data_IF_641514464871
#
_entry.id   IF_641514464871
#
_cell.length_a   1.000
_cell.length_b   1.000
_cell.length_c   1.000
_cell.angle_alpha   90.00
_cell.angle_beta   90.00
_cell.angle_gamma   90.00
#
_symmetry.space_group_name_H-M   'P 1'
#
loop_
_entity.id
_entity.type
_entity.pdbx_description
1 polymer ?
#
# COMPACT_ATOMS: atom_id res chain seq x y z
N UNK A 1 -19.18 41.45 -89.26
CA UNK A 1 -19.97 41.09 -88.43
C UNK A 1 -19.23 39.89 -87.41
N UNK A 2 -18.22 40.57 -86.35
CA UNK A 2 -17.79 39.91 -85.54
C UNK A 2 -18.38 39.65 -84.61
N UNK A 3 -18.61 38.08 -83.74
CA UNK A 3 -19.39 37.97 -82.88
C UNK A 3 -18.31 37.46 -81.69
N UNK A 4 -18.46 38.41 -80.39
CA UNK A 4 -16.75 38.28 -78.90
C UNK A 4 -17.87 36.81 -78.30
N UNK A 5 -16.76 36.34 -78.21
CA UNK A 5 -16.85 34.91 -76.75
C UNK A 5 -16.26 35.84 -76.46
N UNK A 6 -17.15 35.71 -75.00
CA UNK A 6 -17.24 35.95 -73.56
C UNK A 6 -16.54 34.63 -73.03
N UNK A 7 -15.79 34.19 -72.44
CA UNK A 7 -14.72 33.63 -71.43
C UNK A 7 -15.04 33.82 -69.94
N UNK A 8 -15.88 32.48 -69.35
CA UNK A 8 -16.25 33.24 -67.69
C UNK A 8 -14.97 31.71 -67.16
N UNK A 9 -14.00 32.87 -66.43
CA UNK A 9 -13.26 32.02 -65.56
C UNK A 9 -13.93 31.87 -64.45
N UNK A 10 -13.86 30.39 -64.03
CA UNK A 10 -14.55 29.95 -62.96
C UNK A 10 -12.93 29.37 -61.53
N UNK A 11 -13.49 31.14 -60.94
CA UNK A 11 -12.34 30.96 -59.93
C UNK A 11 -13.25 29.70 -59.07
N UNK A 12 -12.11 27.98 -58.75
CA UNK A 12 -12.62 27.00 -58.20
C UNK A 12 -11.69 27.52 -56.37
N UNK A 13 -12.60 27.49 -55.29
CA UNK A 13 -12.09 27.97 -54.10
C UNK A 13 -11.95 27.05 -52.93
N UNK A 14 -10.53 26.83 -53.13
CA UNK A 14 -10.41 25.49 -52.30
C UNK A 14 -10.64 25.57 -50.96
N UNK A 15 -11.62 25.14 -50.29
CA UNK A 15 -11.23 24.71 -48.56
C UNK A 15 -10.46 23.62 -47.83
N UNK A 16 -9.44 24.16 -47.81
CA UNK A 16 -8.45 23.26 -46.75
C UNK A 16 -9.24 23.08 -45.43
N UNK A 17 -9.87 22.35 -45.38
CA UNK A 17 -10.64 21.79 -44.29
C UNK A 17 -9.32 21.18 -43.39
N UNK A 18 -8.71 21.67 -42.43
CA UNK A 18 -7.42 21.63 -41.51
C UNK A 18 -8.09 20.50 -40.28
N UNK A 19 -8.19 19.37 -40.52
CA UNK A 19 -8.61 18.49 -39.41
C UNK A 19 -7.75 18.34 -38.35
N UNK A 20 -8.21 19.11 -37.29
CA UNK A 20 -7.61 19.65 -35.80
C UNK A 20 -7.75 18.15 -35.34
N UNK A 21 -6.91 17.27 -35.53
CA UNK A 21 -6.62 16.03 -34.26
C UNK A 21 -6.61 16.88 -33.43
N UNK A 22 -7.48 16.86 -32.51
CA UNK A 22 -7.54 17.39 -31.41
C UNK A 22 -6.45 15.83 -30.07
N UNK A 23 -5.77 15.24 -30.26
CA UNK A 23 -4.86 14.35 -29.00
C UNK A 23 -5.76 14.91 -27.79
N UNK A 24 -7.15 13.98 -27.26
CA UNK A 24 -7.38 13.98 -25.86
C UNK A 24 -6.17 13.16 -25.06
N UNK A 25 -5.44 13.31 -24.45
CA UNK A 25 -4.31 13.19 -23.63
C UNK A 25 -5.27 12.53 -22.73
N UNK A 26 -5.01 11.00 -22.74
CA UNK A 26 -5.99 9.76 -22.19
C UNK A 26 -5.50 9.89 -21.03
N UNK A 27 -6.50 10.96 -19.91
CA UNK A 27 -6.05 10.95 -18.92
C UNK A 27 -5.27 9.79 -17.75
N UNK A 28 -4.70 9.52 -17.47
CA UNK A 28 -4.38 8.54 -17.01
C UNK A 28 -4.05 8.00 -15.84
N UNK A 29 -4.64 6.93 -15.61
CA UNK A 29 -5.34 6.66 -14.66
C UNK A 29 -3.98 6.30 -13.25
N UNK A 30 -4.03 7.23 -12.49
CA UNK A 30 -3.52 7.47 -11.42
C UNK A 30 -3.77 7.03 -10.26
N UNK A 31 -4.75 5.81 -9.77
CA UNK A 31 -5.09 5.24 -8.58
C UNK A 31 -4.61 4.43 -8.59
N UNK A 32 -3.95 4.49 -6.94
CA UNK A 32 -3.30 3.35 -6.44
C UNK A 32 -4.30 2.56 -5.38
N UNK A 33 -4.14 1.32 -5.11
CA UNK A 33 -5.05 0.82 -4.08
C UNK A 33 -4.14 0.21 -3.01
N UNK A 34 -4.10 0.11 -1.96
CA UNK A 34 -3.62 0.10 -0.83
C UNK A 34 -4.26 -0.78 -0.04
N UNK A 35 -3.85 -2.27 0.22
CA UNK A 35 -4.09 -2.98 1.59
C UNK A 35 -3.74 -3.15 2.80
N UNK A 36 -3.55 -2.60 3.71
CA UNK A 36 -3.07 -3.39 5.03
C UNK A 36 -3.42 -3.95 5.60
N UNK A 37 -2.64 -5.25 6.01
CA UNK A 37 -3.14 -6.60 6.29
C UNK A 37 -2.48 -7.23 7.44
N UNK A 38 -2.78 -7.44 8.67
CA UNK A 38 -2.12 -8.47 9.58
C UNK A 38 -2.26 -10.16 9.15
N UNK A 39 -2.02 -10.60 9.05
CA UNK A 39 -2.02 -12.21 8.74
C UNK A 39 -1.89 -13.34 9.99
N UNK A 40 -1.80 -12.82 11.03
CA UNK A 40 -1.96 -14.18 12.23
C UNK A 40 -1.14 -14.73 11.35
N UNK A 41 0.79 -14.79 11.06
CA UNK A 41 1.47 -15.44 11.26
C UNK A 41 1.04 -16.80 9.85
N UNK A 42 0.24 -16.60 9.29
CA UNK A 42 -0.22 -17.50 8.19
C UNK A 42 -1.69 -18.67 8.70
N UNK A 43 -1.74 -18.66 10.26
CA UNK A 43 -3.17 -19.56 10.99
C UNK A 43 -4.04 -18.71 10.25
N UNK A 44 -5.16 -19.79 11.10
CA UNK A 44 -6.79 -18.72 11.02
C UNK A 44 -6.68 -18.86 12.81
N UNK A 45 -7.42 -17.61 12.11
CA UNK A 45 -8.33 -17.89 14.19
C UNK A 45 -8.97 -19.13 14.50
N UNK A 46 -9.02 -19.88 13.98
CA UNK A 46 -9.68 -21.25 14.86
C UNK A 46 -8.19 -22.11 14.99
N UNK A 47 -7.11 -21.64 14.59
CA UNK A 47 -5.73 -22.44 14.63
C UNK A 47 -6.17 -23.15 13.75
N UNK A 48 -6.30 -23.44 12.61
CA UNK A 48 -5.89 -24.15 11.29
C UNK A 48 -4.37 -23.03 10.30
N UNK A 49 -4.12 -23.70 9.47
CA UNK A 49 -3.53 -23.57 8.48
C UNK A 49 -3.69 -23.49 7.18
N UNK A 50 -4.79 -22.26 6.67
CA UNK A 50 -5.12 -22.30 5.35
C UNK A 50 -4.64 -21.19 4.60
N UNK A 51 -3.88 -21.21 3.53
CA UNK A 51 -2.88 -19.78 2.97
C UNK A 51 -4.12 -18.93 2.00
N UNK A 52 -5.23 -20.14 1.40
CA UNK A 52 -6.32 -19.80 0.40
C UNK A 52 -6.93 -19.09 1.09
N UNK A 53 -7.22 -19.11 1.88
CA UNK A 53 -8.50 -18.16 3.01
C UNK A 53 -7.75 -16.59 3.11
N UNK A 54 -6.83 -16.53 3.30
CA UNK A 54 -5.65 -15.18 3.44
C UNK A 54 -5.63 -14.60 2.35
N UNK A 55 -4.67 -15.91 0.77
CA UNK A 55 -5.09 -14.93 -0.33
C UNK A 55 -6.28 -14.60 -1.26
N UNK A 56 -7.69 -15.08 -0.36
CA UNK A 56 -9.13 -14.98 -1.00
C UNK A 56 -9.36 -13.18 -0.41
N UNK A 57 -9.08 -13.27 0.75
CA UNK A 57 -9.03 -11.91 1.19
C UNK A 57 -8.82 -10.79 0.46
N UNK A 58 -7.29 -10.96 -0.03
CA UNK A 58 -6.26 -10.34 -0.89
C UNK A 58 -6.89 -10.22 -2.29
N UNK A 59 -7.42 -11.50 -3.07
CA UNK A 59 -7.60 -11.29 -4.20
C UNK A 59 -9.01 -10.40 -4.41
N UNK A 60 -10.12 -10.43 -2.95
CA UNK A 60 -10.79 -9.48 -2.86
C UNK A 60 -11.04 -7.88 -2.93
N UNK A 61 -9.89 -7.80 -2.46
CA UNK A 61 -9.24 -6.25 -2.61
C UNK A 61 -9.01 -5.88 -3.61
N UNK A 62 -8.29 -6.45 -4.53
CA UNK A 62 -7.90 -6.35 -5.59
C UNK A 62 -6.87 -5.28 -5.95
N UNK A 63 -6.14 -4.86 -4.59
CA UNK A 63 -4.74 -3.71 -4.48
C UNK A 63 -4.19 -4.01 -4.96
N UNK A 64 -2.98 -2.81 -5.92
CA UNK A 64 -1.77 -2.63 -6.27
C UNK A 64 -0.86 -3.24 -5.25
N UNK A 65 -1.17 -2.60 -4.55
CA UNK A 65 0.24 -3.06 -3.23
C UNK A 65 -0.67 -3.75 -2.11
N UNK A 66 0.11 -4.52 -1.28
CA UNK A 66 -0.24 -5.21 -0.10
C UNK A 66 0.98 -5.41 1.01
N UNK A 67 0.31 -4.31 2.39
CA UNK A 67 1.41 -4.16 3.49
C UNK A 67 1.17 -5.90 4.30
N UNK A 68 1.42 -6.93 4.07
CA UNK A 68 1.13 -7.76 4.95
C UNK A 68 1.79 -7.66 6.53
N UNK A 69 1.66 -7.69 7.48
CA UNK A 69 2.36 -8.17 9.04
C UNK A 69 1.72 -8.84 9.07
N UNK A 70 2.67 -9.63 10.45
CA UNK A 70 3.07 -11.20 11.15
C UNK A 70 3.27 -11.85 10.25
N UNK A 71 4.22 -11.80 9.50
CA UNK A 71 4.76 -13.00 8.05
C UNK A 71 6.08 -13.61 8.69
N UNK A 72 5.59 -14.81 8.77
CA UNK A 72 6.79 -16.20 8.81
C UNK A 72 7.16 -16.41 7.49
N UNK A 73 8.89 -16.76 7.59
CA UNK A 73 9.70 -17.11 6.34
C UNK A 73 10.09 -18.38 7.13
N UNK A 74 9.44 -19.49 6.68
CA UNK A 74 10.22 -21.43 6.63
C UNK A 74 10.39 -21.42 8.11
N UNK A 75 9.54 -20.78 9.54
CA UNK A 75 9.16 -20.97 10.68
C UNK A 75 8.22 -22.14 11.05
N UNK A 76 8.48 -23.31 11.95
CA UNK A 76 8.14 -24.39 12.33
C UNK A 76 6.54 -24.62 12.28
N UNK A 77 6.25 -23.53 13.36
CA UNK A 77 4.16 -23.13 13.04
C UNK A 77 3.78 -22.79 11.64
N UNK A 78 4.70 -22.33 10.81
CA UNK A 78 4.32 -21.96 9.46
C UNK A 78 4.33 -22.97 8.72
N UNK A 79 4.79 -24.28 8.95
CA UNK A 79 4.77 -25.70 8.03
C UNK A 79 6.02 -25.09 7.70
N UNK A 80 6.76 -24.74 7.91
CA UNK A 80 8.28 -24.42 6.93
C UNK A 80 7.99 -23.47 5.58
N UNK A 81 6.86 -23.03 5.52
CA UNK A 81 6.43 -22.43 3.92
C UNK A 81 7.49 -20.88 3.92
N UNK A 82 7.42 -20.87 3.15
CA UNK A 82 7.78 -19.24 2.67
C UNK A 82 6.46 -18.48 2.38
N UNK A 83 5.80 -17.89 3.11
CA UNK A 83 4.54 -17.19 3.56
C UNK A 83 4.63 -16.10 1.87
N UNK A 84 5.45 -15.13 2.30
CA UNK A 84 5.19 -14.35 0.89
C UNK A 84 5.36 -14.97 -0.10
N UNK A 85 6.12 -15.73 -0.96
CA UNK A 85 6.17 -16.63 -1.98
C UNK A 85 4.95 -17.13 -2.13
N UNK A 86 4.29 -17.77 -1.18
CA UNK A 86 2.88 -18.57 -1.50
C UNK A 86 1.72 -18.01 -1.44
N UNK A 87 1.81 -16.72 -0.88
CA UNK A 87 0.38 -15.59 -1.10
C UNK A 87 0.86 -14.95 -2.48
N UNK A 88 1.89 -14.77 -2.78
CA UNK A 88 2.41 -14.20 -4.15
C UNK A 88 1.97 -14.97 -5.63
N UNK A 89 2.14 -16.64 -5.46
CA UNK A 89 1.74 -17.06 -6.38
C UNK A 89 0.16 -17.42 -6.19
N UNK A 90 -0.63 -17.33 -4.93
CA UNK A 90 -2.21 -17.41 -5.22
C UNK A 90 -2.58 -16.12 -5.62
N UNK A 91 -2.27 -15.34 -5.69
CA UNK A 91 -3.24 -13.71 -5.91
C UNK A 91 -2.38 -13.32 -6.89
N UNK A 92 -1.18 -13.82 -7.60
CA UNK A 92 -0.36 -13.69 -8.93
C UNK A 92 0.40 -12.08 -8.94
N UNK A 93 1.05 -11.88 -7.59
CA UNK A 93 1.56 -10.20 -7.07
C UNK A 93 3.25 -11.02 -7.04
N UNK A 94 4.14 -10.30 -7.29
CA UNK A 94 5.20 -9.92 -7.24
C UNK A 94 5.35 -9.94 -5.26
N UNK A 95 6.30 -10.67 -4.49
CA UNK A 95 6.14 -10.88 -3.17
C UNK A 95 7.68 -10.43 -2.72
N UNK A 96 8.04 -9.85 -1.90
CA UNK A 96 9.22 -9.14 -1.19
C UNK A 96 8.96 -9.79 0.50
N UNK A 97 9.92 -10.59 0.73
CA UNK A 97 10.18 -9.91 2.47
C UNK A 97 11.10 -9.53 3.34
N UNK A 98 10.34 -9.08 4.56
CA UNK A 98 11.63 -8.30 4.74
C UNK A 98 11.54 -8.75 6.20
N UNK A 99 12.70 -9.30 6.49
CA UNK A 99 13.05 -9.99 7.97
C UNK A 99 13.38 -8.64 9.29
N UNK A 100 12.40 -9.43 9.88
CA UNK A 100 12.47 -8.70 11.47
C UNK A 100 13.57 -9.27 12.54
N UNK A 101 13.16 -10.26 12.76
CA UNK A 101 14.27 -11.26 14.02
C UNK A 101 14.44 -13.12 13.08
N UNK A 102 14.79 -13.54 13.57
CA UNK A 102 15.09 -14.82 13.22
C UNK A 102 13.88 -15.60 14.59
N UNK A 103 13.14 -16.34 14.42
CA UNK A 103 12.21 -17.28 15.24
C UNK A 103 11.56 -18.40 14.72
N UNK A 104 11.37 -19.26 15.42
CA UNK A 104 10.92 -20.84 15.16
C UNK A 104 11.64 -21.35 14.14
N UNK A 105 12.86 -21.66 13.81
CA UNK A 105 13.62 -22.51 13.23
C UNK A 105 13.77 -21.46 11.99
N UNK A 106 13.27 -20.37 11.12
CA UNK A 106 13.19 -19.95 10.28
C UNK A 106 13.08 -17.92 10.54
N UNK A 107 12.40 -17.38 9.49
CA UNK A 107 12.78 -15.63 10.20
C UNK A 107 11.30 -15.37 10.82
N UNK A 108 10.85 -13.91 10.49
CA UNK A 108 9.48 -13.28 11.03
C UNK A 108 9.72 -11.74 10.67
N UNK A 109 9.02 -11.53 10.28
CA UNK A 109 8.99 -9.90 9.54
C UNK A 109 7.59 -9.42 8.87
N UNK A 110 7.92 -8.93 7.89
CA UNK A 110 7.19 -8.35 7.27
C UNK A 110 6.76 -8.23 5.79
N UNK A 111 5.69 -8.33 4.75
CA UNK A 111 6.12 -8.68 3.70
C UNK A 111 5.17 -7.98 2.59
N UNK A 112 6.04 -7.51 1.40
CA UNK A 112 5.21 -6.32 0.26
C UNK A 112 4.48 -7.55 -0.77
N UNK A 113 3.53 -7.56 -1.01
CA UNK A 113 2.92 -8.01 -2.27
C UNK A 113 2.64 -6.86 -3.41
N UNK A 114 2.78 -6.49 -4.67
CA UNK A 114 2.80 -5.88 -5.62
C UNK A 114 2.32 -6.37 -7.23
N UNK A 115 0.95 -5.99 -7.63
CA UNK A 115 1.25 -6.33 -8.91
C UNK A 115 2.13 -5.22 -9.71
N UNK A 116 3.38 -4.56 -9.28
CA UNK A 116 4.08 -4.18 -10.15
C UNK A 116 5.47 -4.92 -10.00
N UNK A 117 6.64 -4.67 -11.04
CA UNK A 117 7.64 -5.04 -10.90
C UNK A 117 8.43 -4.12 -9.55
N UNK A 118 9.50 -4.49 -8.39
CA UNK A 118 10.35 -3.32 -7.98
C UNK A 118 11.58 -2.88 -8.74
N UNK A 119 11.67 -1.40 -8.56
CA UNK A 119 13.08 -1.03 -8.90
C UNK A 119 13.94 -1.19 -8.04
N UNK A 120 13.69 -0.87 -6.96
CA UNK A 120 14.73 -1.00 -5.01
C UNK A 120 13.91 -1.67 -3.98
N UNK A 121 14.65 -2.08 -3.41
CA UNK A 121 13.97 -2.62 -1.93
C UNK A 121 15.09 -1.93 -1.11
N UNK A 122 14.31 -2.09 0.14
CA UNK A 122 15.36 -1.57 1.43
C UNK A 122 14.58 -2.19 3.02
N UNK A 123 15.17 -2.68 3.45
CA UNK A 123 15.01 -2.96 4.77
C UNK A 123 15.46 -2.62 6.09
N UNK A 124 14.29 -1.98 6.70
CA UNK A 124 15.60 -1.07 7.48
C UNK A 124 14.82 -1.42 9.19
N UNK A 125 15.76 -2.07 9.65
CA UNK A 125 15.34 -2.29 11.35
C UNK A 125 15.24 -0.86 11.96
N UNK A 126 13.78 -1.29 12.86
CA UNK A 126 13.58 -0.06 13.74
C UNK A 126 14.16 -0.05 15.25
N UNK A 127 14.14 1.11 15.60
CA UNK A 127 14.61 0.59 17.58
C UNK A 127 13.59 -0.37 18.16
N UNK A 128 14.32 -0.92 19.17
CA UNK A 128 13.42 -1.82 20.17
C UNK A 128 14.21 -2.13 21.34
N UNK A 129 13.47 -2.06 22.37
CA UNK A 129 14.49 -1.92 24.09
C UNK A 129 14.92 -3.54 23.79
N UNK A 130 15.86 -3.63 24.43
CA UNK A 130 16.36 -5.01 24.65
C UNK A 130 15.15 -5.90 25.62
N UNK A 131 15.27 -7.26 24.68
CA UNK A 131 14.21 -8.28 25.27
C UNK A 131 12.80 -8.09 24.83
N UNK A 132 12.21 -7.02 23.91
CA UNK A 132 11.26 -6.66 22.99
C UNK A 132 11.19 -7.62 21.47
N UNK A 133 10.51 -7.18 20.92
CA UNK A 133 10.31 -7.82 20.14
C UNK A 133 11.22 -7.13 19.07
N UNK A 134 12.06 -6.95 17.56
CA UNK A 134 12.28 -6.40 16.73
C UNK A 134 11.49 -6.20 15.34
N UNK A 135 10.91 -4.73 15.23
CA UNK A 135 10.53 -4.48 13.72
C UNK A 135 11.24 -3.97 12.98
N UNK A 136 10.58 -3.98 11.93
CA UNK A 136 11.40 -3.64 10.70
C UNK A 136 10.53 -2.72 9.52
N UNK A 137 10.80 -1.67 8.81
CA UNK A 137 10.11 -1.66 7.69
C UNK A 137 10.57 -1.49 6.34
N UNK A 138 9.69 -2.69 6.06
CA UNK A 138 10.19 -2.91 4.25
C UNK A 138 9.57 -1.99 3.27
N UNK A 139 10.68 -1.78 2.44
CA UNK A 139 10.37 -0.03 1.24
C UNK A 139 10.79 -1.02 -0.12
N UNK A 140 9.71 -0.40 -0.85
CA UNK A 140 9.98 -1.01 -2.14
C UNK A 140 9.65 0.41 -2.90
N UNK A 141 10.32 0.44 -4.39
CA UNK A 141 10.16 1.53 -4.67
C UNK A 141 9.99 1.17 -6.78
N UNK A 142 8.79 1.64 -7.13
CA UNK A 142 8.14 0.95 -8.35
C UNK A 142 7.66 2.03 -9.54
N UNK A 143 7.56 1.59 -10.29
CA UNK A 143 6.98 2.67 -11.76
C UNK A 143 5.06 1.87 -11.80
N UNK A 144 4.65 3.12 -11.54
CA UNK A 144 3.19 2.55 -11.90
C UNK A 144 2.97 2.55 -13.16
N UNK A 145 1.28 2.64 -13.39
CA UNK A 145 1.29 2.50 -15.02
C UNK A 145 1.07 3.47 -15.71
N UNK A 146 1.01 4.43 -14.48
CA UNK A 146 1.12 6.09 -15.56
C UNK A 146 2.20 6.30 -15.59
N UNK A 147 3.65 5.60 -15.53
CA UNK A 147 4.98 6.40 -15.24
C UNK A 147 5.50 6.86 -14.34
N UNK A 148 4.70 6.95 -13.46
CA UNK A 148 4.81 7.84 -12.26
C UNK A 148 5.46 6.87 -11.38
N UNK A 149 6.87 7.24 -10.33
CA UNK A 149 7.71 6.67 -9.82
C UNK A 149 6.88 6.65 -8.14
N UNK A 150 6.92 5.75 -7.40
CA UNK A 150 6.33 5.68 -6.06
C UNK A 150 7.29 5.08 -5.47
N UNK A 151 7.47 5.37 -3.65
CA UNK A 151 7.87 4.30 -2.79
C UNK A 151 6.89 3.61 -2.35
N UNK A 152 6.52 2.20 -1.65
CA UNK A 152 5.88 1.78 -0.43
C UNK A 152 6.28 1.32 0.33
N UNK A 153 5.90 1.38 1.51
CA UNK A 153 6.35 0.63 2.99
C UNK A 153 5.61 0.26 3.36
N UNK A 154 5.88 -0.90 4.13
CA UNK A 154 5.35 -2.30 4.94
C UNK A 154 5.72 -1.77 6.10
N UNK A 155 5.11 -1.83 7.56
CA UNK A 155 5.67 -1.91 8.63
C UNK A 155 4.63 -2.49 9.77
N UNK A 156 5.03 -2.91 11.12
CA UNK A 156 4.40 -3.61 12.40
C UNK A 156 5.15 -2.92 13.30
N UNK A 157 4.63 -1.85 14.22
CA UNK A 157 4.76 -1.58 14.99
C UNK A 157 4.99 -2.18 16.46
N UNK A 158 5.37 -2.25 17.22
CA UNK A 158 5.74 -2.74 19.00
C UNK A 158 4.05 -2.46 18.88
N UNK A 159 3.63 -3.96 20.11
CA UNK A 159 2.27 -4.12 20.39
C UNK A 159 2.64 -3.81 21.96
N UNK A 160 3.24 -4.10 22.50
CA UNK A 160 3.35 -3.67 24.33
C UNK A 160 2.44 -2.71 24.49
N UNK A 161 2.21 -2.46 26.07
CA UNK A 161 0.61 -1.92 26.86
C UNK A 161 2.38 0.01 27.18
N UNK A 162 2.98 -0.51 27.07
CA UNK A 162 4.33 0.65 26.98
C UNK A 162 4.30 1.21 26.13
N UNK A 163 4.16 2.56 25.41
CA UNK A 163 4.26 2.98 23.80
C UNK A 163 5.66 3.30 23.54
N UNK A 164 6.99 2.86 24.61
CA UNK A 164 8.21 3.76 24.33
C UNK A 164 8.92 3.42 23.00
N UNK A 165 8.40 1.97 22.38
CA UNK A 165 9.27 1.31 21.06
C UNK A 165 8.61 2.22 20.08
N UNK A 166 7.23 2.13 20.59
CA UNK A 166 6.48 2.40 19.08
C UNK A 166 7.01 3.71 18.85
N UNK A 167 6.96 4.79 20.07
CA UNK A 167 7.28 5.78 20.05
C UNK A 167 8.20 6.42 19.02
N UNK A 168 9.53 5.79 19.58
CA UNK A 168 11.04 5.58 18.97
C UNK A 168 10.95 5.10 17.42
N UNK A 169 10.46 4.13 17.15
CA UNK A 169 9.86 3.54 15.95
C UNK A 169 9.02 4.63 14.87
N UNK A 170 8.18 5.42 15.22
CA UNK A 170 7.45 6.41 14.57
C UNK A 170 8.45 7.41 14.33
N UNK A 171 9.78 7.89 15.03
CA UNK A 171 10.45 8.74 15.08
C UNK A 171 11.28 8.06 14.34
N UNK A 172 11.46 7.16 14.07
CA UNK A 172 12.97 6.42 13.08
C UNK A 172 12.05 6.33 11.56
N UNK A 173 10.91 6.17 11.59
CA UNK A 173 9.94 5.96 10.24
C UNK A 173 10.09 7.68 9.46
N UNK A 174 10.09 8.73 10.60
CA UNK A 174 10.04 9.98 9.82
C UNK A 174 11.31 10.27 9.60
N UNK A 175 12.56 10.00 10.19
CA UNK A 175 13.86 10.34 10.02
C UNK A 175 14.11 9.43 8.73
N UNK A 176 14.04 8.20 8.45
CA UNK A 176 14.18 7.55 7.49
C UNK A 176 13.29 7.73 6.19
N UNK A 177 12.30 7.95 5.84
CA UNK A 177 11.25 8.04 5.15
C UNK A 177 11.06 9.55 4.75
N UNK A 178 10.91 10.49 5.31
CA UNK A 178 10.72 11.47 4.83
C UNK A 178 11.81 12.24 4.29
N UNK A 179 13.11 11.47 3.74
CA UNK A 179 14.26 11.85 2.98
C UNK A 179 13.96 11.27 1.72
N UNK A 180 12.65 10.32 1.16
CA UNK A 180 12.57 9.60 -0.25
C UNK A 180 12.12 10.67 -1.35
N UNK A 181 12.84 10.26 -2.42
CA UNK A 181 12.93 11.11 -3.64
C UNK A 181 11.61 10.90 -4.33
N UNK A 182 10.77 9.78 -4.20
CA UNK A 182 9.58 9.91 -4.70
C UNK A 182 8.42 9.89 -3.92
N UNK A 183 7.30 10.21 -3.95
CA UNK A 183 5.70 10.17 -3.49
C UNK A 183 6.05 9.14 -2.40
N UNK A 184 5.77 9.02 -1.78
CA UNK A 184 5.22 7.60 -0.25
C UNK A 184 4.05 7.24 -0.06
N UNK A 185 3.79 5.91 0.69
CA UNK A 185 2.99 5.49 1.04
C UNK A 185 3.61 4.80 1.84
N UNK A 186 3.09 4.60 3.36
CA UNK A 186 3.23 3.91 4.20
C UNK A 186 1.92 3.52 4.73
N UNK A 187 1.98 1.84 4.85
CA UNK A 187 1.41 1.16 5.50
C UNK A 187 1.47 0.26 6.36
N UNK A 188 0.78 -0.02 7.43
CA UNK A 188 1.05 -1.67 8.20
C UNK A 188 -0.06 -1.38 9.56
N UNK A 189 0.31 -2.38 10.53
CA UNK A 189 -0.38 -2.55 11.93
C UNK A 189 0.23 -1.40 12.75
N UNK A 190 0.08 -0.08 12.91
CA UNK A 190 0.76 0.40 13.88
C UNK A 190 0.37 0.19 15.70
N UNK A 191 -0.34 -0.95 15.74
CA UNK A 191 -0.57 -1.27 17.18
C UNK A 191 -0.50 0.10 17.71
N UNK A 192 -1.34 1.62 17.49
CA UNK A 192 -1.61 2.26 17.92
C UNK A 192 -3.03 3.02 17.79
N UNK A 193 -4.03 3.46 18.61
CA UNK A 193 -5.56 4.50 18.28
C UNK A 193 -5.12 5.65 17.63
N UNK A 194 -5.73 6.70 16.61
CA UNK A 194 -5.65 7.50 16.19
C UNK A 194 -5.31 8.60 17.41
N UNK A 195 -5.08 8.71 18.43
CA UNK A 195 -5.01 9.96 19.59
C UNK A 195 -4.13 9.71 20.33
N UNK A 196 -2.89 8.57 19.68
CA UNK A 196 -1.59 8.32 20.30
C UNK A 196 -0.92 9.55 20.17
N UNK A 197 -0.13 9.27 21.17
CA UNK A 197 1.75 10.01 21.05
C UNK A 197 2.25 9.11 19.54
N UNK A 198 2.16 8.13 19.17
CA UNK A 198 2.96 7.31 17.99
C UNK A 198 2.15 7.88 17.24
N UNK A 199 0.73 7.81 16.45
CA UNK A 199 0.07 8.18 15.65
C UNK A 199 0.06 9.67 15.44
N UNK A 200 0.21 10.83 16.03
CA UNK A 200 0.46 11.96 16.10
C UNK A 200 1.95 12.54 15.85
N UNK A 201 3.01 11.71 16.27
CA UNK A 201 4.27 11.58 15.87
C UNK A 201 4.20 11.55 14.56
N UNK A 202 3.17 10.65 13.42
CA UNK A 202 3.79 10.02 12.11
C UNK A 202 3.20 11.50 11.65
N UNK A 203 2.03 11.87 11.96
CA UNK A 203 0.93 13.04 11.24
C UNK A 203 1.11 13.80 11.46
N UNK A 204 2.23 14.60 12.15
CA UNK A 204 3.15 15.67 12.18
C UNK A 204 3.72 16.14 10.36
N UNK A 205 3.68 15.32 9.91
CA UNK A 205 4.50 15.38 8.39
C UNK A 205 3.47 14.15 7.68
N UNK A 206 3.40 13.02 7.65
CA UNK A 206 2.50 12.47 6.82
C UNK A 206 1.10 12.64 7.42
N UNK A 207 0.07 12.77 5.89
CA UNK A 207 -0.69 12.47 6.34
C UNK A 207 -1.65 11.21 5.63
N UNK A 208 -2.76 11.11 6.85
CA UNK A 208 -3.82 9.81 7.20
C UNK A 208 -4.45 9.81 5.94
N UNK A 209 -5.15 8.33 6.08
CA UNK A 209 -5.61 8.26 4.91
C UNK A 209 -7.56 7.83 5.45
N UNK A 210 -7.59 7.89 6.91
CA UNK A 210 -8.96 7.77 7.77
C UNK A 210 -9.65 9.31 7.90
N UNK A 211 -11.08 9.14 8.58
CA UNK A 211 -10.98 10.59 8.90
C UNK A 211 -11.26 10.73 10.92
N UNK A 212 -10.48 11.31 10.92
CA UNK A 212 -10.34 11.45 12.49
C UNK A 212 -11.87 11.92 13.45
N UNK A 213 -13.10 12.35 12.64
CA UNK A 213 -13.90 11.71 13.20
C UNK A 213 -14.94 10.77 13.48
N UNK A 214 -14.58 9.74 12.41
CA UNK A 214 -15.17 8.56 12.37
C UNK A 214 -14.10 7.78 11.64
N UNK A 215 -12.96 7.25 12.49
CA UNK A 215 -11.97 6.13 11.82
C UNK A 215 -12.70 4.58 11.60
N UNK A 216 -12.24 3.99 10.51
CA UNK A 216 -13.20 3.29 10.23
C UNK A 216 -12.31 2.00 10.99
N UNK A 217 -12.83 0.90 11.81
CA UNK A 217 -12.07 0.50 12.97
C UNK A 217 -11.71 -1.23 12.42
N UNK A 218 -10.46 -1.38 12.55
CA UNK A 218 -10.01 -2.74 12.00
C UNK A 218 -9.49 -3.90 12.88
N UNK A 219 -9.86 -3.76 14.51
CA UNK A 219 -9.50 -4.88 14.97
C UNK A 219 -10.81 -5.06 16.55
N UNK A 220 -10.61 -6.27 16.91
CA UNK A 220 -11.28 -7.28 16.52
C UNK A 220 -11.49 -7.29 14.62
N UNK A 221 -11.53 -8.43 14.25
CA UNK A 221 -11.90 -8.84 12.89
C UNK A 221 -13.43 -9.25 13.19
N UNK A 222 -14.18 -9.89 13.81
CA UNK A 222 -15.43 -10.16 14.65
C UNK A 222 -16.05 -9.30 14.87
N UNK A 223 -15.81 -8.29 15.76
CA UNK A 223 -16.15 -6.48 16.00
C UNK A 223 -15.60 -5.48 15.90
N UNK A 224 -15.00 -4.97 15.16
CA UNK A 224 -14.28 -4.09 15.15
C UNK A 224 -14.26 -3.01 16.17
N UNK A 225 -13.96 -2.51 17.13
CA UNK A 225 -13.59 -1.28 18.49
C UNK A 225 -12.60 -0.57 18.27
N UNK A 226 -11.20 -1.05 17.41
CA UNK A 226 -9.97 -0.21 17.66
C UNK A 226 -9.34 0.10 16.04
N UNK A 227 -9.25 1.00 15.86
CA UNK A 227 -8.42 1.49 14.66
C UNK A 227 -6.86 1.36 14.69
N UNK A 228 -6.29 0.42 14.41
CA UNK A 228 -5.01 0.22 14.58
C UNK A 228 -3.96 0.23 13.13
N UNK A 229 -4.73 -0.47 12.22
CA UNK A 229 -3.92 -0.61 10.85
C UNK A 229 -4.18 0.73 9.91
N UNK A 230 -3.18 1.30 9.30
CA UNK A 230 -3.06 2.77 8.67
C UNK A 230 -2.43 2.41 7.44
N UNK A 231 -3.19 3.61 6.32
CA UNK A 231 -1.94 4.00 5.14
C UNK A 231 -2.15 5.33 5.63
N UNK A 232 -0.87 5.78 5.73
CA UNK A 232 -0.42 7.15 5.19
C UNK A 232 0.23 7.42 4.29
N UNK A 233 0.76 8.74 3.74
CA UNK A 233 0.95 9.04 2.54
C UNK A 233 1.91 10.84 2.78
N UNK A 234 2.88 10.56 2.32
CA UNK A 234 3.82 11.87 1.76
C UNK A 234 4.50 11.77 0.57
N UNK A 235 4.97 13.37 0.20
CA UNK A 235 4.22 14.73 0.42
C UNK A 235 2.45 14.82 0.57
N UNK A 236 2.20 15.31 1.48
CA UNK A 236 0.57 15.38 2.00
C UNK A 236 -0.28 15.62 0.15
N UNK A 237 0.55 17.12 -0.59
CA UNK A 237 -0.67 17.58 -1.42
C UNK A 237 -0.18 16.99 -2.75
N UNK A 238 0.72 15.49 -2.94
CA UNK A 238 0.81 14.76 -3.99
C UNK A 238 -0.33 13.52 -3.85
N UNK A 239 -0.91 13.10 -2.72
CA UNK A 239 -1.87 12.41 -2.95
C UNK A 239 -3.64 12.88 -2.31
N UNK A 240 -4.61 12.35 -2.88
CA UNK A 240 -5.89 12.27 -2.62
C UNK A 240 -6.92 10.80 -2.11
N UNK A 241 -7.21 11.26 -0.62
CA UNK A 241 -8.01 9.62 -0.87
C UNK A 241 -9.37 9.76 -1.33
N UNK A 242 -9.44 8.62 -2.25
CA UNK A 242 -10.49 8.63 -3.22
C UNK A 242 -11.62 7.82 -2.10
N UNK A 243 -11.11 6.41 -1.62
CA UNK A 243 -12.12 5.52 -0.97
C UNK A 243 -11.42 4.74 -0.01
N UNK A 244 -12.20 4.54 1.17
CA UNK A 244 -11.41 3.71 2.37
C UNK A 244 -12.89 2.46 3.08
N UNK A 245 -11.78 1.49 3.22
CA UNK A 245 -13.00 0.47 3.53
C UNK A 245 -12.01 -0.57 4.00
N UNK A 246 -13.16 -1.65 4.59
CA UNK A 246 -12.05 -2.70 5.24
C UNK A 246 -12.76 -3.95 4.94
N UNK A 247 -12.16 -4.78 4.43
CA UNK A 247 -12.38 -6.24 4.24
C UNK A 247 -12.34 -7.52 5.45
N UNK A 248 -13.20 -7.78 5.79
CA UNK A 248 -13.41 -8.31 7.67
C UNK A 248 -13.59 -10.47 6.93
N UNK A 249 -12.66 -10.82 7.17
CA UNK A 249 -12.74 -12.29 7.29
C UNK A 249 -12.63 -12.65 8.56
N UNK A 250 -13.42 -13.04 9.16
CA UNK A 250 -13.33 -13.68 10.81
C UNK A 250 -12.37 -14.74 10.75
N UNK A 251 -12.42 -15.58 10.14
CA UNK A 251 -11.42 -17.08 9.98
C UNK A 251 -9.93 -16.89 9.55
N UNK A 252 -9.95 -15.62 8.40
CA UNK A 252 -8.49 -15.05 7.99
C UNK A 252 -7.80 -14.78 9.00
N UNK A 253 -8.36 -13.40 9.82
CA UNK A 253 -7.09 -12.85 10.60
C UNK A 253 -7.97 -12.06 11.54
N UNK A 254 -7.50 -11.78 12.85
CA UNK A 254 -7.96 -11.77 13.91
C UNK A 254 -8.25 -9.52 13.36
N UNK A 255 -7.85 -9.47 12.47
CA UNK A 255 -7.62 -8.21 11.65
C UNK A 255 -8.71 -8.01 10.40
N UNK A 256 -8.99 -7.26 10.64
CA UNK A 256 -9.62 -7.06 8.94
C UNK A 256 -8.69 -5.71 8.16
N UNK A 257 -8.69 -6.40 6.78
CA UNK A 257 -7.87 -5.61 6.05
C UNK A 257 -8.21 -4.15 5.95
N UNK A 258 -7.19 -3.29 5.75
CA UNK A 258 -7.57 -1.91 5.71
C UNK A 258 -6.94 -1.33 4.33
N UNK A 259 -8.74 -1.13 3.39
CA UNK A 259 -8.12 -0.93 1.42
C UNK A 259 -8.55 0.47 1.85
N UNK A 260 -7.30 1.59 0.90
CA UNK A 260 -7.28 2.42 0.44
C UNK A 260 -7.64 3.04 -0.98
N UNK A 261 -8.02 3.29 -1.49
CA UNK A 261 -7.76 4.01 -2.66
C UNK A 261 -7.09 5.40 -2.99
N UNK A 262 -5.87 6.04 -3.11
CA UNK A 262 -5.72 6.98 -2.85
C UNK A 262 -5.48 7.31 -4.70
N UNK A 263 -5.39 8.85 -4.81
CA UNK A 263 -5.36 9.25 -6.54
C UNK A 263 -3.81 10.18 -6.33
N UNK A 264 -2.79 9.83 -7.07
CA UNK A 264 -1.37 10.78 -6.93
C UNK A 264 -1.86 11.57 -7.99
N UNK A 265 -1.72 12.89 -7.38
CA UNK A 265 -1.95 14.41 -7.95
C UNK A 265 -0.50 14.92 -8.13
N UNK A 266 -0.57 15.59 -9.71
CA UNK A 266 0.58 16.53 -10.58
C UNK A 266 1.32 17.49 -9.58
#
# INVERSE_FOLDING_TARGET
MFAKKHSKAFIGMFFLSTLIFGQQAQQKNKLVKVLSFNILHGATTNGSFDLDIIANVIKKADADFVSLQEVDFKTNRAKNYDLPTELGVRTKMTAIFGRAMYYDGGEYGEAILSKYSFLSTRNSALPYTKGNEPRTALEVTTVLKSGDTISFIGTHLDHLEIDTDRVSQATALNKVFLKNKYPTILSGDLNDVPTSKTINILENYWKASYNKASPIKTYPSDNPTLKIDYVLYYPREKWKVVRRETICDVIASDHCGYLVTLELVD
#
